data_IF_499901660694
#
_entry.id   IF_499901660694
#
_cell.length_a   1.000
_cell.length_b   1.000
_cell.length_c   1.000
_cell.angle_alpha   90.00
_cell.angle_beta   90.00
_cell.angle_gamma   90.00
#
_symmetry.space_group_name_H-M   'P 1'
#
loop_
_entity.id
_entity.type
_entity.pdbx_description
1 polymer ?
#
# COMPACT_ATOMS: atom_id res chain seq x y z
N UNK A 1 -14.63 18.94 30.43
CA UNK A 1 -15.51 18.50 28.86
C UNK A 1 -14.05 18.33 28.53
N UNK A 2 -12.82 17.55 28.84
CA UNK A 2 -12.00 17.37 28.28
C UNK A 2 -12.05 16.79 27.30
N UNK A 3 -11.48 17.62 26.15
CA UNK A 3 -11.58 16.59 24.80
C UNK A 3 -10.41 15.99 24.73
N UNK A 4 -10.65 14.53 24.95
CA UNK A 4 -9.39 13.74 24.38
C UNK A 4 -9.75 13.41 23.04
N UNK A 5 -8.95 14.72 22.06
CA UNK A 5 -8.46 14.41 20.98
C UNK A 5 -7.13 13.46 21.10
N UNK A 6 -7.64 12.21 20.73
CA UNK A 6 -6.69 10.90 20.48
C UNK A 6 -5.48 11.76 18.82
N UNK A 7 -3.99 11.30 19.93
CA UNK A 7 -3.89 12.48 18.63
C UNK A 7 -2.68 11.24 17.58
N UNK A 8 -3.35 11.80 16.40
CA UNK A 8 -2.79 11.13 14.92
C UNK A 8 -1.50 11.31 15.07
N UNK A 9 -0.64 10.48 14.68
CA UNK A 9 0.91 10.33 14.36
C UNK A 9 1.30 10.71 13.07
N UNK A 10 2.01 11.93 13.52
CA UNK A 10 2.39 12.87 12.37
C UNK A 10 3.92 12.42 11.77
N UNK A 11 3.90 12.86 10.79
CA UNK A 11 5.65 12.69 10.01
C UNK A 11 6.45 13.02 11.16
N UNK A 12 6.66 14.13 11.88
CA UNK A 12 7.53 14.66 12.56
C UNK A 12 7.61 13.98 13.63
N UNK A 13 7.10 13.41 14.16
CA UNK A 13 6.34 12.65 15.59
C UNK A 13 7.74 11.35 15.08
N UNK A 14 7.61 10.39 13.63
CA UNK A 14 8.10 9.51 13.83
C UNK A 14 9.53 9.69 13.42
N UNK A 15 9.92 11.03 12.85
CA UNK A 15 11.47 11.38 12.71
C UNK A 15 11.86 11.40 14.02
N UNK A 16 10.98 12.40 14.91
CA UNK A 16 11.74 12.38 16.80
C UNK A 16 11.71 11.34 17.61
N UNK A 17 10.79 10.28 16.99
CA UNK A 17 10.96 8.93 17.82
C UNK A 17 12.54 8.32 17.19
N UNK A 18 12.95 8.54 15.74
CA UNK A 18 14.26 8.09 15.14
C UNK A 18 15.11 8.33 15.89
N UNK A 19 15.31 10.11 16.37
CA UNK A 19 16.62 10.40 16.88
C UNK A 19 16.68 10.17 18.33
N UNK A 20 15.39 10.12 18.89
CA UNK A 20 15.31 9.93 20.14
C UNK A 20 15.48 8.73 20.37
N UNK A 21 15.60 7.45 19.72
CA UNK A 21 15.84 6.41 19.85
C UNK A 21 17.34 5.95 19.61
N UNK A 22 17.69 6.69 19.18
CA UNK A 22 19.61 7.00 19.02
C UNK A 22 19.52 6.06 17.34
N UNK A 23 18.98 6.05 16.65
CA UNK A 23 18.89 5.94 15.37
C UNK A 23 19.41 6.18 14.52
N UNK A 24 19.41 7.03 14.42
CA UNK A 24 19.38 8.72 13.56
C UNK A 24 20.29 9.49 14.47
N UNK A 25 21.55 9.94 13.74
CA UNK A 25 21.85 11.04 14.26
C UNK A 25 21.54 12.87 13.49
N UNK A 26 21.18 13.93 14.29
CA UNK A 26 20.36 14.81 13.89
C UNK A 26 21.26 15.57 13.30
N UNK A 27 22.69 15.86 13.62
CA UNK A 27 23.39 16.30 13.09
C UNK A 27 24.09 16.22 11.01
N UNK A 28 23.80 14.99 10.90
CA UNK A 28 24.16 14.21 9.91
C UNK A 28 23.73 13.12 9.39
N UNK A 29 22.21 13.17 8.75
CA UNK A 29 21.13 12.33 8.29
C UNK A 29 21.12 11.91 6.76
N UNK A 30 21.76 10.88 6.74
CA UNK A 30 21.58 9.81 5.63
C UNK A 30 20.63 9.38 5.12
N UNK A 31 19.60 10.00 4.04
CA UNK A 31 18.56 10.29 3.82
C UNK A 31 18.35 8.41 3.56
N UNK A 32 19.23 7.88 2.55
CA UNK A 32 18.85 6.43 2.47
C UNK A 32 18.77 5.59 3.63
N UNK A 33 19.15 5.61 4.47
CA UNK A 33 19.30 5.03 6.18
C UNK A 33 17.99 5.43 6.26
N UNK A 34 18.13 6.71 6.67
CA UNK A 34 16.58 7.30 6.91
C UNK A 34 15.47 7.18 6.70
N UNK A 35 15.19 6.99 5.35
CA UNK A 35 13.90 6.52 4.39
C UNK A 35 13.60 4.92 5.09
N UNK A 36 14.44 4.04 5.39
CA UNK A 36 14.53 2.81 5.65
C UNK A 36 13.75 2.40 6.65
N UNK A 37 14.37 3.20 7.85
CA UNK A 37 13.98 3.50 9.16
C UNK A 37 12.74 3.76 9.72
N UNK A 38 12.00 4.83 8.69
CA UNK A 38 11.16 5.52 8.76
C UNK A 38 10.01 4.69 8.04
N UNK A 39 10.14 4.17 7.04
CA UNK A 39 9.08 3.15 6.51
C UNK A 39 8.90 1.45 7.58
N UNK A 40 9.84 1.55 7.77
CA UNK A 40 10.06 0.19 9.51
C UNK A 40 9.14 0.52 10.28
N UNK A 41 9.49 1.97 11.07
CA UNK A 41 8.78 2.67 12.09
C UNK A 41 7.35 2.23 11.73
N UNK A 42 6.66 3.32 10.59
CA UNK A 42 6.00 3.28 9.85
C UNK A 42 5.10 1.91 10.02
N UNK A 43 5.58 1.15 9.33
CA UNK A 43 4.84 -0.39 9.35
C UNK A 43 4.06 -1.03 10.93
N UNK A 44 5.64 -0.93 11.39
CA UNK A 44 5.08 -1.29 13.11
C UNK A 44 4.12 -0.63 13.44
N UNK A 45 4.02 0.34 13.34
CA UNK A 45 2.73 1.61 13.95
C UNK A 45 1.52 1.15 13.56
N UNK A 46 1.42 0.91 11.76
CA UNK A 46 0.09 0.81 11.38
C UNK A 46 -0.31 -1.27 11.60
N UNK A 47 0.33 -1.66 11.86
CA UNK A 47 0.39 -3.14 12.47
C UNK A 47 -0.28 -2.86 13.56
N UNK A 48 0.20 -1.90 14.76
CA UNK A 48 -0.56 -1.38 16.40
C UNK A 48 -1.88 -0.87 16.53
N UNK A 49 -1.71 -0.02 15.11
CA UNK A 49 -2.69 1.03 15.47
C UNK A 49 -3.10 1.34 13.68
N UNK A 50 -4.63 1.77 13.66
CA UNK A 50 -4.63 2.39 12.09
C UNK A 50 -4.89 3.91 12.22
N UNK A 51 -3.78 4.60 13.41
CA UNK A 51 -4.12 5.99 13.18
C UNK A 51 -2.92 6.64 12.59
N UNK A 52 -2.13 5.97 11.84
CA UNK A 52 -1.39 6.48 10.68
C UNK A 52 -2.08 7.89 10.23
N UNK A 53 -1.41 9.12 10.43
CA UNK A 53 -1.95 9.95 9.21
C UNK A 53 -1.70 9.78 8.41
N UNK A 54 -2.52 10.78 6.96
CA UNK A 54 -2.56 10.52 5.60
C UNK A 54 -1.13 11.25 5.16
N UNK A 55 -0.61 12.20 5.89
CA UNK A 55 0.41 12.68 6.11
C UNK A 55 1.70 12.19 6.15
N UNK A 56 1.81 11.35 7.25
CA UNK A 56 2.80 10.15 7.93
C UNK A 56 3.14 9.23 6.48
N UNK A 57 1.89 8.88 5.31
CA UNK A 57 2.05 8.05 4.34
C UNK A 57 2.84 8.66 3.47
N UNK A 58 1.88 10.19 3.10
CA UNK A 58 2.56 11.10 2.02
C UNK A 58 3.94 11.02 2.23
N UNK A 59 4.51 11.44 3.49
CA UNK A 59 6.07 11.48 3.97
C UNK A 59 7.16 10.40 3.17
N UNK A 60 6.38 8.96 3.54
CA UNK A 60 6.88 8.28 3.11
C UNK A 60 7.70 8.36 1.86
N UNK A 61 5.93 8.44 0.86
CA UNK A 61 6.17 8.73 -0.53
C UNK A 61 7.47 9.79 -0.67
N UNK A 62 7.49 10.60 0.21
CA UNK A 62 8.50 11.88 -0.55
C UNK A 62 9.66 11.38 -0.36
N UNK A 63 10.03 10.70 1.26
CA UNK A 63 11.41 10.51 1.84
C UNK A 63 12.17 9.47 0.67
N UNK A 64 11.16 8.16 -0.33
CA UNK A 64 11.64 7.72 -1.37
C UNK A 64 12.26 8.44 -2.61
N UNK A 65 11.25 9.23 -2.66
CA UNK A 65 11.77 9.97 -3.62
C UNK A 65 13.03 11.05 -3.43
N UNK A 66 13.25 11.10 -2.29
CA UNK A 66 14.66 11.92 -2.08
C UNK A 66 15.31 10.88 -1.72
N UNK A 67 15.43 9.59 -1.56
CA UNK A 67 16.70 8.65 -1.37
C UNK A 67 17.15 8.10 -3.06
N UNK A 68 15.95 8.33 -4.08
CA UNK A 68 16.25 7.92 -5.45
C UNK A 68 16.90 8.97 -5.90
N UNK A 69 16.52 10.08 -5.71
CA UNK A 69 17.23 11.55 -6.64
C UNK A 69 18.72 11.15 -5.67
N UNK A 70 19.01 11.05 -4.83
CA UNK A 70 20.42 11.17 -3.82
C UNK A 70 20.89 10.18 -4.59
N UNK A 71 20.73 8.83 -4.48
CA UNK A 71 21.45 7.67 -5.05
C UNK A 71 21.80 7.90 -6.91
N UNK A 72 21.05 8.51 -7.51
CA UNK A 72 21.20 8.77 -8.84
C UNK A 72 21.92 10.08 -9.16
N UNK A 73 22.47 10.62 -7.99
CA UNK A 73 23.27 11.69 -7.79
C UNK A 73 24.49 11.78 -7.58
N UNK A 74 24.77 10.48 -6.94
CA UNK A 74 25.90 9.94 -6.57
C UNK A 74 26.35 8.78 -8.64
N UNK A 75 25.54 8.62 -8.67
CA UNK A 75 26.32 7.81 -9.87
C UNK A 75 26.80 8.75 -10.96
N UNK A 76 26.09 9.83 -10.50
CA UNK A 76 26.46 10.83 -12.01
C UNK A 76 27.74 11.45 -12.11
N UNK A 77 28.21 12.12 -10.67
CA UNK A 77 29.35 12.09 -10.09
C UNK A 77 30.77 11.50 -10.29
N UNK A 78 30.46 10.27 -9.79
CA UNK A 78 31.15 8.80 -10.49
C UNK A 78 31.65 9.08 -11.71
N UNK A 79 30.62 8.87 -13.10
CA UNK A 79 30.91 9.10 -14.13
C UNK A 79 31.65 10.73 -15.01
N UNK A 80 31.35 11.53 -14.18
CA UNK A 80 32.14 12.51 -14.51
C UNK A 80 33.47 12.67 -14.79
N UNK A 81 33.99 11.91 -12.92
CA UNK A 81 35.37 11.51 -12.93
C UNK A 81 35.90 10.49 -14.06
N UNK A 82 35.21 9.85 -14.65
CA UNK A 82 35.65 8.71 -15.55
C UNK A 82 35.53 8.80 -17.01
N UNK A 83 35.52 10.30 -17.17
CA UNK A 83 34.98 10.31 -19.11
C UNK A 83 36.20 10.98 -19.75
N UNK A 84 37.29 11.11 -18.94
CA UNK A 84 38.57 11.77 -19.78
C UNK A 84 38.84 11.05 -21.49
N UNK A 85 38.41 9.81 -21.44
CA UNK A 85 38.83 8.94 -22.30
C UNK A 85 37.24 8.13 -23.19
N UNK A 86 36.74 8.76 -23.91
CA UNK A 86 36.56 7.97 -25.28
C UNK A 86 35.04 8.98 -25.86
N UNK A 87 35.81 9.88 -26.94
CA UNK A 87 34.11 9.92 -28.18
C UNK A 87 33.63 9.30 -28.71
N UNK A 88 32.22 8.57 -27.69
CA UNK A 88 31.25 7.89 -28.41
C UNK A 88 30.09 8.63 -28.84
N UNK A 89 29.46 8.89 -29.70
CA UNK A 89 28.27 9.66 -29.88
C UNK A 89 27.20 9.12 -29.24
N UNK A 90 27.36 9.22 -27.94
CA UNK A 90 26.16 9.03 -27.15
C UNK A 90 24.82 9.75 -27.31
N UNK A 91 23.56 9.13 -27.89
CA UNK A 91 22.22 10.06 -27.56
C UNK A 91 22.05 9.68 -26.24
N UNK A 92 22.21 11.21 -25.79
CA UNK A 92 21.90 11.37 -24.62
C UNK A 92 20.11 10.74 -24.01
N UNK A 93 20.62 9.68 -23.04
CA UNK A 93 18.53 9.62 -23.00
C UNK A 93 18.21 10.98 -22.34
N UNK A 94 17.24 11.08 -22.22
CA UNK A 94 16.09 12.02 -21.62
C UNK A 94 16.13 11.73 -20.41
N UNK A 95 17.29 12.21 -19.96
CA UNK A 95 17.67 11.99 -18.18
C UNK A 95 16.34 12.96 -17.77
N UNK A 96 15.45 12.68 -16.86
CA UNK A 96 14.45 13.61 -16.22
C UNK A 96 15.94 14.70 -15.34
N UNK A 97 15.36 15.93 -15.73
CA UNK A 97 16.23 16.72 -14.85
C UNK A 97 16.46 16.81 -13.59
N UNK A 98 17.81 15.66 -12.66
CA UNK A 98 17.99 15.69 -11.60
C UNK A 98 18.26 16.77 -10.58
N UNK A 99 17.54 17.13 -10.04
CA UNK A 99 17.83 18.05 -8.84
C UNK A 99 18.55 17.64 -8.19
N UNK A 100 19.82 17.93 -7.80
CA UNK A 100 20.91 17.75 -7.30
C UNK A 100 20.30 17.77 -5.80
N UNK A 101 20.08 16.68 -5.15
CA UNK A 101 19.43 16.66 -3.95
C UNK A 101 20.50 15.75 -2.77
N UNK A 102 21.30 16.91 -1.92
CA UNK A 102 21.64 16.21 -0.97
C UNK A 102 21.45 15.34 -0.12
N UNK A 103 22.33 14.30 -0.27
CA UNK A 103 22.53 12.98 0.68
C UNK A 103 22.49 13.10 2.11
N UNK A 104 22.86 13.79 2.53
CA UNK A 104 23.24 14.11 3.79
C UNK A 104 21.93 15.22 4.66
N UNK A 105 21.38 15.31 5.41
CA UNK A 105 20.52 16.77 6.15
C UNK A 105 21.01 16.79 7.64
N UNK A 106 20.85 17.75 8.21
CA UNK A 106 20.39 18.14 9.34
C UNK A 106 19.42 18.29 9.76
N UNK A 107 18.99 17.21 10.75
CA UNK A 107 17.31 17.04 10.90
C UNK A 107 16.73 18.09 10.90
N UNK A 108 16.96 19.52 11.54
CA UNK A 108 16.33 20.92 10.37
C UNK A 108 15.99 20.93 9.90
N UNK A 109 17.13 21.37 8.89
CA UNK A 109 17.23 21.22 7.04
C UNK A 109 16.23 20.51 6.60
N UNK A 110 15.97 18.70 7.44
CA UNK A 110 15.68 17.49 6.02
C UNK A 110 13.59 17.73 7.23
N UNK A 111 13.21 18.75 8.28
CA UNK A 111 12.13 18.93 9.00
C UNK A 111 11.46 20.00 7.73
N UNK A 112 12.16 20.89 7.42
CA UNK A 112 12.16 22.09 6.51
C UNK A 112 11.79 21.45 5.20
N UNK A 113 12.62 21.13 4.50
CA UNK A 113 12.65 20.14 3.07
C UNK A 113 11.43 19.37 2.97
N UNK A 114 10.94 18.55 4.35
CA UNK A 114 9.94 17.49 3.72
C UNK A 114 8.97 18.13 4.12
N UNK A 115 8.56 19.49 4.86
CA UNK A 115 7.36 19.96 5.31
C UNK A 115 7.23 20.68 3.77
N UNK A 116 7.98 21.56 3.52
CA UNK A 116 8.01 22.58 2.21
C UNK A 116 7.56 21.32 1.16
N UNK A 117 7.77 20.06 1.35
CA UNK A 117 7.60 18.98 -0.01
C UNK A 117 5.90 18.35 0.34
N UNK A 118 5.96 18.42 1.39
CA UNK A 118 4.57 17.88 1.69
C UNK A 118 3.51 18.90 1.45
N UNK A 119 3.72 19.82 1.53
CA UNK A 119 2.70 21.39 1.69
C UNK A 119 2.74 21.36 -0.09
N UNK A 120 3.44 22.00 -0.60
CA UNK A 120 3.92 21.30 -2.23
C UNK A 120 2.89 20.47 -2.85
N UNK A 121 3.26 18.86 -2.15
CA UNK A 121 2.39 18.13 -2.86
C UNK A 121 0.87 18.15 -2.28
N UNK A 122 0.40 18.83 -1.02
CA UNK A 122 -1.03 18.73 -1.18
C UNK A 122 -1.46 20.21 -1.95
N UNK A 123 -0.65 21.52 -1.99
CA UNK A 123 -1.15 22.49 -3.12
C UNK A 123 -1.37 21.86 -4.92
N UNK A 124 -0.22 20.74 -5.09
CA UNK A 124 -0.84 19.95 -6.20
C UNK A 124 -2.57 19.71 -6.33
N UNK A 125 -3.15 20.20 -6.81
CA UNK A 125 -4.44 19.79 -6.98
C UNK A 125 -4.50 18.37 -8.26
N UNK A 126 -4.28 17.32 -8.12
CA UNK A 126 -4.11 16.14 -9.59
C UNK A 126 -4.38 16.71 -10.59
N UNK A 127 -3.43 17.40 -11.05
CA UNK A 127 -3.28 17.18 -12.41
C UNK A 127 -4.49 16.62 -13.58
N UNK A 128 -5.31 16.78 -13.53
CA UNK A 128 -6.17 16.47 -14.94
C UNK A 128 -5.20 15.93 -15.77
N UNK A 129 -5.16 15.17 -15.54
CA UNK A 129 -3.86 14.11 -16.89
C UNK A 129 -4.68 15.08 -18.49
N UNK A 130 -4.13 15.54 -18.74
CA UNK A 130 -4.33 15.47 -20.69
C UNK A 130 -4.43 14.15 -20.85
N UNK A 131 -5.26 13.38 -21.63
CA UNK A 131 -5.31 12.28 -22.02
C UNK A 131 -4.22 12.08 -23.28
N UNK A 132 -2.89 12.23 -22.76
CA UNK A 132 -1.72 11.57 -23.34
C UNK A 132 -1.92 9.82 -23.71
N UNK A 133 -2.17 9.60 -25.19
CA UNK A 133 -2.50 8.13 -25.63
C UNK A 133 -1.35 7.36 -25.20
N UNK A 134 -0.95 7.26 -24.17
CA UNK A 134 0.23 6.50 -23.69
C UNK A 134 -0.87 5.47 -22.93
N UNK A 135 -0.93 3.83 -23.35
CA UNK A 135 -1.58 3.11 -22.27
C UNK A 135 -1.19 3.11 -21.12
N UNK A 136 -1.29 3.69 -20.60
CA UNK A 136 -1.04 3.36 -18.67
C UNK A 136 -1.87 2.17 -18.64
N UNK A 137 -0.89 1.30 -18.24
CA UNK A 137 -1.84 0.48 -17.36
C UNK A 137 -1.98 0.95 -15.83
N UNK A 138 -3.28 1.57 -16.14
CA UNK A 138 -4.03 2.18 -14.59
C UNK A 138 -4.00 0.88 -14.32
N UNK A 139 -3.37 0.57 -13.04
CA UNK A 139 -3.91 -0.20 -11.88
C UNK A 139 -5.68 0.96 -11.22
N UNK A 140 -6.41 -0.03 -12.52
CA UNK A 140 -7.39 1.09 -11.83
C UNK A 140 -7.76 0.20 -10.23
N UNK A 141 -7.56 0.85 -8.98
CA UNK A 141 -8.17 0.13 -8.04
C UNK A 141 -9.46 -0.21 -8.63
N UNK A 142 -9.47 -1.32 -8.93
CA UNK A 142 -11.09 -2.06 -8.83
C UNK A 142 -11.46 -1.48 -7.82
N UNK A 143 -13.05 -0.97 -7.86
CA UNK A 143 -14.10 -0.24 -7.37
C UNK A 143 -13.96 -1.69 -6.21
N UNK A 144 -14.12 -3.13 -5.87
CA UNK A 144 -13.78 -4.04 -5.94
C UNK A 144 -12.41 -3.80 -4.59
N UNK A 145 -11.38 -3.58 -4.64
CA UNK A 145 -10.43 -3.58 -3.35
C UNK A 145 -11.37 -2.30 -2.58
N UNK A 146 -12.08 -1.50 -2.77
CA UNK A 146 -12.37 -0.64 -1.77
C UNK A 146 -13.40 -0.89 -1.24
N UNK A 147 -13.96 -1.92 -1.21
CA UNK A 147 -15.58 -2.30 -0.96
C UNK A 147 -15.10 -4.32 -0.61
N UNK A 148 -13.94 -4.87 -0.82
CA UNK A 148 -14.29 -6.49 -0.70
C UNK A 148 -14.54 -6.65 0.47
N UNK A 149 -14.76 -6.37 1.27
CA UNK A 149 -15.36 -6.58 2.89
C UNK A 149 -16.39 -6.30 2.72
N UNK A 150 -17.24 -5.55 2.15
CA UNK A 150 -18.75 -5.43 2.42
C UNK A 150 -19.29 -6.18 1.20
N UNK A 151 -18.71 -6.41 0.69
CA UNK A 151 -19.07 -7.93 -0.75
C UNK A 151 -19.22 -8.93 -0.02
N UNK A 152 -17.97 -9.50 0.58
CA UNK A 152 -17.73 -10.83 1.32
C UNK A 152 -18.74 -10.86 2.20
N UNK A 153 -19.32 -9.69 3.38
CA UNK A 153 -19.88 -9.99 4.37
C UNK A 153 -21.72 -9.95 3.73
N UNK A 154 -21.43 -9.37 2.60
CA UNK A 154 -22.96 -9.49 1.84
C UNK A 154 -23.36 -11.24 1.16
N UNK A 155 -22.20 -11.82 0.61
CA UNK A 155 -22.21 -12.91 0.08
C UNK A 155 -22.29 -13.96 1.71
N UNK A 156 -21.58 -13.99 2.79
CA UNK A 156 -21.72 -14.90 3.27
C UNK A 156 -23.27 -14.51 4.32
N UNK A 157 -23.74 -13.72 4.43
CA UNK A 157 -25.34 -13.38 4.65
C UNK A 157 -26.33 -14.16 3.59
N UNK A 158 -26.17 -14.08 2.32
CA UNK A 158 -26.57 -14.91 1.39
C UNK A 158 -26.47 -16.43 1.24
N UNK A 159 -25.13 -17.09 1.82
CA UNK A 159 -25.12 -18.23 2.60
C UNK A 159 -25.41 -18.55 3.44
N UNK A 160 -25.28 -18.14 4.74
CA UNK A 160 -26.25 -18.40 5.45
C UNK A 160 -27.76 -18.43 5.70
N UNK A 161 -28.34 -17.52 5.21
CA UNK A 161 -29.48 -17.53 4.44
C UNK A 161 -29.81 -18.66 3.84
N UNK A 162 -29.27 -19.07 2.86
CA UNK A 162 -30.12 -20.33 1.97
C UNK A 162 -29.54 -21.27 2.22
N UNK A 163 -28.90 -21.11 3.05
CA UNK A 163 -28.63 -22.49 4.27
C UNK A 163 -29.28 -22.81 5.04
N UNK A 164 -29.77 -22.10 6.04
CA UNK A 164 -30.87 -21.90 6.73
C UNK A 164 -32.53 -22.70 6.33
N UNK A 165 -32.62 -22.12 4.74
CA UNK A 165 -33.74 -22.47 4.39
C UNK A 165 -33.90 -23.74 3.61
N UNK A 166 -32.85 -24.28 3.06
CA UNK A 166 -32.51 -25.43 2.54
C UNK A 166 -31.75 -26.68 3.35
N UNK A 167 -30.89 -26.61 4.31
CA UNK A 167 -30.18 -27.33 5.29
C UNK A 167 -29.37 -28.32 4.45
N UNK A 168 -29.06 -28.02 3.13
CA UNK A 168 -28.14 -28.32 2.17
C UNK A 168 -26.85 -27.63 1.43
N UNK A 169 -25.74 -28.55 1.36
CA UNK A 169 -24.54 -28.00 0.79
C UNK A 169 -25.16 -26.96 -0.33
N UNK A 170 -24.76 -25.71 -0.60
CA UNK A 170 -25.22 -24.79 -1.77
C UNK A 170 -24.06 -24.82 -2.74
N UNK A 171 -24.16 -24.86 -4.19
CA UNK A 171 -23.87 -25.26 -5.36
C UNK A 171 -23.14 -23.39 -5.36
N UNK A 172 -21.79 -23.00 -5.88
CA UNK A 172 -21.39 -22.42 -6.35
C UNK A 172 -22.02 -21.52 -7.41
N UNK A 173 -22.65 -22.32 -8.48
CA UNK A 173 -23.69 -21.52 -9.54
C UNK A 173 -24.52 -21.31 -9.21
N UNK A 174 -25.21 -21.60 -7.88
CA UNK A 174 -26.45 -20.77 -7.66
C UNK A 174 -26.16 -19.78 -6.58
N UNK A 175 -25.15 -19.27 -6.46
CA UNK A 175 -24.40 -18.02 -5.99
C UNK A 175 -24.18 -17.08 -7.42
N UNK A 176 -23.97 -17.25 -8.31
CA UNK A 176 -23.28 -16.73 -9.49
C UNK A 176 -25.09 -16.29 -10.08
N UNK A 177 -25.29 -15.04 -10.06
CA UNK A 177 -26.70 -14.47 -10.71
C UNK A 177 -25.86 -14.09 -12.16
N UNK A 178 -25.25 -13.77 -12.37
CA UNK A 178 -24.56 -13.32 -13.58
C UNK A 178 -23.44 -14.06 -14.18
N UNK A 179 -23.38 -14.62 -15.07
CA UNK A 179 -22.28 -16.03 -15.92
C UNK A 179 -20.89 -15.08 -16.37
N UNK A 180 -20.64 -13.69 -16.04
CA UNK A 180 -20.14 -12.94 -16.43
C UNK A 180 -18.85 -13.27 -15.99
N UNK A 181 -17.37 -13.54 -16.78
CA UNK A 181 -15.99 -13.93 -15.83
C UNK A 181 -15.50 -13.22 -15.10
N UNK A 182 -15.72 -12.47 -15.09
CA UNK A 182 -15.37 -11.16 -13.91
C UNK A 182 -16.04 -11.44 -12.48
N UNK A 183 -17.43 -11.55 -12.88
CA UNK A 183 -18.59 -11.97 -11.56
C UNK A 183 -18.07 -13.55 -10.75
N UNK A 184 -17.93 -14.18 -11.54
CA UNK A 184 -17.47 -15.64 -11.31
C UNK A 184 -16.13 -15.65 -10.88
N UNK A 185 -14.99 -15.30 -11.29
CA UNK A 185 -13.94 -14.50 -10.82
C UNK A 185 -13.83 -14.27 -9.51
N UNK A 186 -15.00 -13.01 -8.93
CA UNK A 186 -15.11 -12.60 -7.94
C UNK A 186 -15.91 -12.90 -6.94
N UNK A 187 -16.73 -13.99 -7.02
CA UNK A 187 -17.63 -14.68 -6.40
C UNK A 187 -16.65 -15.66 -5.83
N UNK A 188 -15.95 -16.33 -6.84
CA UNK A 188 -14.93 -17.29 -6.12
C UNK A 188 -14.01 -16.77 -5.12
N UNK A 189 -13.24 -15.64 -5.52
CA UNK A 189 -12.56 -14.89 -4.76
C UNK A 189 -13.25 -14.84 -3.22
N UNK A 190 -14.50 -14.34 -3.35
CA UNK A 190 -15.44 -14.01 -1.93
C UNK A 190 -15.24 -15.50 -1.38
N UNK A 191 -15.68 -16.55 -1.95
CA UNK A 191 -15.67 -17.67 -1.28
C UNK A 191 -14.24 -18.64 -0.30
N UNK A 192 -13.41 -18.40 -1.03
CA UNK A 192 -11.60 -17.95 -0.35
C UNK A 192 -12.01 -16.82 0.36
N UNK A 193 -12.00 -15.68 0.38
CA UNK A 193 -11.65 -15.31 1.56
C UNK A 193 -13.10 -15.88 2.60
N UNK A 194 -13.59 -16.06 2.45
CA UNK A 194 -14.65 -16.28 3.57
C UNK A 194 -13.97 -18.27 3.98
N UNK A 195 -13.48 -18.62 3.42
CA UNK A 195 -12.85 -19.87 3.53
C UNK A 195 -12.04 -20.40 4.37
N UNK A 196 -10.72 -19.33 4.13
CA UNK A 196 -9.90 -18.80 4.77
C UNK A 196 -10.13 -18.09 5.97
N UNK A 197 -10.90 -17.25 6.29
CA UNK A 197 -12.12 -16.70 7.76
C UNK A 197 -12.30 -18.06 8.57
N UNK A 198 -12.66 -19.13 8.17
CA UNK A 198 -13.35 -19.86 8.80
C UNK A 198 -15.08 -19.89 8.94
N UNK A 199 -15.31 -19.11 7.91
CA UNK A 199 -17.01 -19.28 8.27
C UNK A 199 -17.58 -20.08 7.09
N UNK A 200 -17.12 -20.46 5.71
CA UNK A 200 -17.42 -20.94 5.19
C UNK A 200 -16.73 -22.61 5.06
N UNK A 201 -16.66 -23.70 4.44
CA UNK A 201 -15.82 -24.78 4.07
C UNK A 201 -16.45 -24.98 2.60
N UNK A 202 -15.34 -25.44 1.53
CA UNK A 202 -15.08 -25.28 -0.05
C UNK A 202 -15.02 -26.80 -0.06
N UNK A 203 -16.23 -27.83 -0.48
CA UNK A 203 -16.14 -29.04 -1.13
C UNK A 203 -15.88 -29.60 -2.24
N UNK A 204 -15.13 -29.87 -2.75
CA UNK A 204 -14.77 -30.08 -4.66
C UNK A 204 -14.53 -31.76 -4.47
N UNK A 205 -15.12 -32.35 -4.77
CA UNK A 205 -14.59 -33.97 -5.39
C UNK A 205 -13.54 -34.09 -6.39
N UNK A 206 -13.79 -33.32 -7.45
CA UNK A 206 -13.23 -33.53 -8.68
C UNK A 206 -12.28 -32.47 -9.24
N UNK A 207 -10.78 -32.08 -9.63
CA UNK A 207 -10.77 -31.22 -10.16
C UNK A 207 -11.29 -30.22 -11.09
N UNK A 208 -11.77 -28.99 -10.89
CA UNK A 208 -12.68 -28.43 -11.88
C UNK A 208 -14.07 -28.88 -12.26
N UNK A 209 -14.29 -29.71 -11.04
CA UNK A 209 -16.01 -30.43 -10.63
C UNK A 209 -16.74 -29.25 -9.74
N UNK A 210 -18.03 -29.57 -9.61
CA UNK A 210 -18.67 -28.79 -9.07
C UNK A 210 -18.31 -28.34 -7.02
N UNK A 211 -18.39 -26.65 -6.96
CA UNK A 211 -17.63 -26.67 -5.86
C UNK A 211 -18.88 -26.27 -4.85
N UNK A 212 -19.52 -27.38 -3.67
CA UNK A 212 -20.32 -27.24 -2.95
C UNK A 212 -19.57 -26.15 -1.26
N UNK A 213 -20.54 -25.31 -1.13
CA UNK A 213 -20.43 -23.91 -0.22
C UNK A 213 -21.04 -24.60 1.26
N UNK A 214 -20.65 -24.68 2.39
CA UNK A 214 -21.26 -24.76 3.81
C UNK A 214 -21.06 -23.57 4.50
N UNK A 215 -21.95 -23.05 4.73
CA UNK A 215 -21.60 -22.07 6.52
C UNK A 215 -20.97 -22.78 7.56
N UNK A 216 -19.98 -22.66 7.75
CA UNK A 216 -19.62 -23.07 9.51
C UNK A 216 -19.89 -22.58 10.37
N UNK A 217 -20.99 -23.08 11.22
CA UNK A 217 -21.38 -22.37 12.63
C UNK A 217 -20.30 -21.94 13.44
N UNK A 218 -20.17 -20.59 13.71
CA UNK A 218 -19.07 -20.22 15.42
C UNK A 218 -19.24 -21.17 16.18
N UNK A 219 -18.79 -22.21 16.12
CA UNK A 219 -18.90 -23.28 17.14
C UNK A 219 -17.62 -23.16 17.95
N UNK A 220 -17.99 -22.26 19.78
CA UNK A 220 -17.21 -22.27 20.77
C UNK A 220 -15.79 -22.95 21.31
N UNK A 221 -15.66 -24.23 20.64
CA UNK A 221 -14.55 -24.84 20.88
C UNK A 221 -13.68 -24.52 20.15
N UNK A 222 -12.87 -24.04 19.69
CA UNK A 222 -11.77 -24.20 19.84
C UNK A 222 -11.06 -23.94 21.43
N UNK A 223 -10.36 -24.64 21.79
CA UNK A 223 -9.07 -24.47 23.35
C UNK A 223 -7.76 -24.37 22.82
N UNK A 224 -7.48 -23.05 23.65
CA UNK A 224 -5.91 -22.61 24.01
C UNK A 224 -5.25 -23.64 23.55
#
# INVERSE_FOLDING_TARGET
MESRFETEITPVDILLQLVKMGKVDPWNIDIVDLTEKYIKMLREMRELDLRVSARAILAASILVRMKTEALLSEDEGEEEEKSEERIRVEVEPLAPPIRRSERYYTFDDLIEALMDALEEAERRKPRKRKKDNIEEQVFVVDDFRVDIEKHVHRLHGIVVKLYRETGKPIRFWDLVFDPSPKIVARTFLYLLFLSNMGKVDLIQEEPFGEILVLPLEEDRSRPA
#
